data_IF_866548082773
#
_entry.id   IF_866548082773
#
_cell.length_a   1.000
_cell.length_b   1.000
_cell.length_c   1.000
_cell.angle_alpha   90.00
_cell.angle_beta   90.00
_cell.angle_gamma   90.00
#
_symmetry.space_group_name_H-M   'P 1'
#
loop_
_entity.id
_entity.type
_entity.pdbx_description
1 polymer ?
#
# COMPACT_ATOMS: atom_id res chain seq x y z
N UNK A 1 -4.16 25.67 -3.64
CA UNK A 1 -5.01 25.04 -3.83
C UNK A 1 -5.17 23.35 -3.51
N UNK A 2 -4.64 23.61 -2.04
CA UNK A 2 -4.75 22.37 -1.41
C UNK A 2 -5.79 21.97 -0.14
N UNK A 3 -7.10 22.42 -0.56
CA UNK A 3 -7.77 22.66 1.03
C UNK A 3 -9.10 22.59 0.57
N UNK A 4 -9.45 21.31 -0.64
CA UNK A 4 -10.46 20.51 -0.43
C UNK A 4 -10.74 19.20 0.80
N UNK A 5 -10.18 18.98 2.00
CA UNK A 5 -10.46 18.03 2.81
C UNK A 5 -11.43 17.65 3.18
N UNK A 6 -12.12 16.73 2.00
CA UNK A 6 -13.70 15.87 1.97
C UNK A 6 -14.31 15.42 3.57
N UNK A 7 -12.70 14.82 3.86
CA UNK A 7 -13.06 14.32 5.53
C UNK A 7 -13.31 14.70 6.44
N UNK A 8 -13.56 16.03 6.27
CA UNK A 8 -14.33 17.05 7.57
C UNK A 8 -14.61 16.61 8.45
N UNK A 9 -16.05 15.80 8.21
CA UNK A 9 -16.92 15.59 8.91
C UNK A 9 -16.42 14.19 10.08
N UNK A 10 -15.23 13.20 9.72
CA UNK A 10 -15.12 12.42 10.36
C UNK A 10 -14.04 12.97 11.48
N UNK A 11 -14.92 12.56 12.93
CA UNK A 11 -14.09 12.75 14.06
C UNK A 11 -12.86 11.80 14.79
N UNK A 12 -12.02 13.07 14.94
CA UNK A 12 -10.47 12.05 15.24
C UNK A 12 -10.72 10.95 15.89
N UNK A 13 -11.46 10.45 16.80
CA UNK A 13 -12.04 9.19 17.02
C UNK A 13 -11.74 8.45 16.22
N UNK A 14 -13.24 8.58 15.54
CA UNK A 14 -13.49 7.39 14.10
C UNK A 14 -12.31 6.99 12.95
N UNK A 15 -11.68 8.40 12.70
CA UNK A 15 -10.54 8.15 12.29
C UNK A 15 -9.44 7.64 12.91
N UNK A 16 -8.92 7.59 13.90
CA UNK A 16 -8.12 6.16 14.45
C UNK A 16 -8.73 5.54 14.86
N UNK A 17 -10.13 5.17 14.97
CA UNK A 17 -10.10 3.83 14.97
C UNK A 17 -10.25 2.61 13.82
N UNK A 18 -10.95 3.33 13.10
CA UNK A 18 -11.42 2.96 11.34
C UNK A 18 -9.29 2.63 11.29
N UNK A 19 -8.57 3.83 11.38
CA UNK A 19 -7.30 3.22 10.78
C UNK A 19 -6.57 1.76 11.57
N UNK A 20 -6.84 2.46 13.31
CA UNK A 20 -6.21 0.89 13.74
C UNK A 20 -7.57 -0.44 13.25
N UNK A 21 -8.57 -0.31 13.24
CA UNK A 21 -8.77 -1.59 12.49
C UNK A 21 -8.65 -2.17 10.91
N UNK A 22 -8.11 -1.12 10.12
CA UNK A 22 -7.54 -1.53 8.88
C UNK A 22 -5.86 -2.36 8.80
N UNK A 23 -5.50 -1.87 10.06
CA UNK A 23 -3.73 -2.11 10.42
C UNK A 23 -4.02 -3.57 10.79
N UNK A 24 -5.29 -3.75 11.85
CA UNK A 24 -5.09 -5.06 12.66
C UNK A 24 -5.88 -6.07 12.00
N UNK A 25 -6.49 -5.60 11.16
CA UNK A 25 -7.24 -6.49 9.87
C UNK A 25 -6.60 -6.63 8.95
N UNK A 26 -5.46 -5.84 8.18
CA UNK A 26 -4.41 -6.37 6.96
C UNK A 26 -3.38 -7.29 7.85
N UNK A 27 -3.09 -7.11 8.92
CA UNK A 27 -2.25 -8.08 9.93
C UNK A 27 -2.61 -9.37 10.22
N UNK A 28 -3.71 -9.52 10.47
CA UNK A 28 -4.24 -10.32 10.86
C UNK A 28 -4.78 -11.07 9.66
N UNK A 29 -5.21 -10.80 8.34
CA UNK A 29 -5.35 -11.41 7.31
C UNK A 29 -3.79 -12.24 6.76
N UNK A 30 -2.64 -11.99 7.04
CA UNK A 30 -1.41 -12.77 7.00
C UNK A 30 -1.29 -13.90 7.73
N UNK A 31 -1.51 -13.39 8.74
CA UNK A 31 -1.47 -14.32 9.98
C UNK A 31 -2.03 -15.72 10.42
N UNK A 32 -3.25 -15.34 10.17
CA UNK A 32 -4.70 -16.30 10.10
C UNK A 32 -4.46 -17.58 9.22
N UNK A 33 -3.67 -18.40 9.87
CA UNK A 33 -3.21 -19.62 9.00
C UNK A 33 -4.73 -20.83 8.80
N UNK A 34 -4.84 -21.39 7.01
CA UNK A 34 -6.18 -22.52 7.18
C UNK A 34 -5.69 -23.82 6.87
N UNK A 35 -4.28 -23.85 6.58
CA UNK A 35 -4.16 -25.12 6.40
C UNK A 35 -2.34 -25.19 7.03
N UNK A 36 -2.31 -26.51 7.67
CA UNK A 36 -1.02 -26.67 8.05
C UNK A 36 0.18 -27.40 6.99
N UNK A 37 0.09 -26.35 5.90
CA UNK A 37 1.00 -26.77 4.60
C UNK A 37 2.40 -25.54 4.85
N UNK A 38 3.21 -25.64 4.39
CA UNK A 38 4.44 -25.21 4.59
C UNK A 38 4.40 -23.64 3.84
N UNK A 39 4.99 -22.71 4.53
CA UNK A 39 4.68 -21.34 4.37
C UNK A 39 4.45 -20.79 2.63
N UNK A 40 5.70 -21.54 1.84
CA UNK A 40 5.77 -20.99 0.37
C UNK A 40 5.05 -22.21 -0.37
N UNK A 41 4.35 -23.25 0.23
CA UNK A 41 3.26 -23.71 -0.39
C UNK A 41 2.38 -23.34 -1.41
N UNK A 42 2.18 -23.36 -2.77
CA UNK A 42 1.81 -22.41 -3.97
C UNK A 42 0.07 -22.05 -3.43
N UNK A 43 -0.53 -22.85 -2.38
CA UNK A 43 -1.90 -23.24 -2.37
C UNK A 43 -1.66 -21.97 -1.07
N UNK A 44 -0.68 -22.13 -0.52
CA UNK A 44 -0.80 -21.19 1.32
C UNK A 44 -0.70 -19.71 0.76
N UNK A 45 -0.07 -19.15 -0.55
CA UNK A 45 0.46 -17.96 -0.98
C UNK A 45 -1.01 -17.99 -1.76
N UNK A 46 -1.50 -18.46 -2.43
CA UNK A 46 -2.70 -17.72 -3.22
C UNK A 46 -3.90 -17.10 -2.28
N UNK A 47 -3.96 -18.25 -1.04
CA UNK A 47 -4.96 -18.22 0.10
C UNK A 47 -4.95 -16.90 1.35
N UNK A 48 -3.51 -16.33 1.15
CA UNK A 48 -3.13 -15.57 1.59
C UNK A 48 -3.07 -13.92 0.86
N UNK A 49 -3.04 -14.18 -0.71
CA UNK A 49 -2.88 -13.15 -1.28
C UNK A 49 -4.63 -13.13 -1.37
N UNK A 50 -5.35 -14.13 -1.57
CA UNK A 50 -7.28 -13.68 -1.87
C UNK A 50 -7.74 -12.74 -0.69
N UNK A 51 -6.78 -13.33 1.17
CA UNK A 51 -7.64 -12.56 2.26
C UNK A 51 -7.20 -11.00 2.08
N UNK A 52 -5.83 -10.92 1.83
CA UNK A 52 -5.38 -9.63 1.69
C UNK A 52 -5.83 -8.84 0.79
N UNK A 53 -6.21 -9.33 -0.56
CA UNK A 53 -7.16 -8.46 -1.84
C UNK A 53 -8.11 -8.18 -0.92
N UNK A 54 -8.98 -9.55 -0.22
CA UNK A 54 -10.19 -9.01 -0.04
C UNK A 54 -10.23 -7.66 1.51
N UNK A 55 -9.45 -7.80 2.31
CA UNK A 55 -9.20 -6.69 2.98
C UNK A 55 -9.09 -4.96 2.16
N UNK A 56 -8.11 -5.26 1.65
CA UNK A 56 -7.37 -4.36 0.35
C UNK A 56 -9.01 -3.81 0.02
N UNK A 57 -9.63 -4.09 -0.47
CA UNK A 57 -10.58 -3.88 -0.99
C UNK A 57 -11.91 -3.43 -0.15
N UNK A 58 -11.85 -4.52 0.98
CA UNK A 58 -12.70 -3.43 1.91
C UNK A 58 -12.66 -2.67 2.78
N UNK A 59 -11.30 -2.38 2.89
CA UNK A 59 -10.59 -0.63 3.24
C UNK A 59 -10.63 0.03 2.15
N UNK A 60 -10.95 0.25 1.11
CA UNK A 60 -11.07 0.96 -0.65
C UNK A 60 -12.95 1.20 -0.03
N UNK A 61 -13.64 0.32 0.26
CA UNK A 61 -15.16 0.42 0.18
C UNK A 61 -16.12 1.33 1.58
N UNK A 62 -14.80 1.41 2.67
CA UNK A 62 -15.17 1.44 4.23
C UNK A 62 -15.37 2.78 3.95
N UNK A 63 -13.47 3.36 3.35
CA UNK A 63 -13.22 4.89 3.05
C UNK A 63 -14.13 5.33 1.92
N UNK A 64 -14.14 5.11 0.89
CA UNK A 64 -15.55 5.21 -0.45
C UNK A 64 -16.96 5.49 0.52
N UNK A 65 -17.14 4.90 1.12
CA UNK A 65 -19.01 5.07 1.67
C UNK A 65 -18.69 6.40 2.91
N UNK A 66 -17.09 6.21 3.67
CA UNK A 66 -17.02 7.57 4.47
C UNK A 66 -16.80 8.75 3.92
N UNK A 67 -16.51 8.94 2.71
CA UNK A 67 -15.97 10.39 1.74
C UNK A 67 -17.33 10.57 1.17
N UNK A 68 -18.20 9.63 0.56
CA UNK A 68 -19.80 9.58 -0.14
C UNK A 68 -20.62 10.46 0.83
N UNK A 69 -20.34 10.79 2.04
CA UNK A 69 -21.53 11.47 2.38
C UNK A 69 -21.46 12.95 2.42
N UNK A 70 -20.55 13.73 1.81
CA UNK A 70 -20.94 14.88 1.80
C UNK A 70 -20.41 15.58 0.59
N UNK A 71 -19.13 14.83 0.11
CA UNK A 71 -17.93 15.38 -1.28
C UNK A 71 -18.72 14.92 -2.21
N UNK A 72 -19.26 14.08 -2.89
CA UNK A 72 -19.50 13.69 -3.96
C UNK A 72 -20.14 15.03 -5.03
N UNK A 73 -21.00 16.21 -4.03
CA UNK A 73 -21.34 17.26 -5.10
C UNK A 73 -20.65 18.18 -5.05
N UNK A 74 -19.60 18.31 -4.35
CA UNK A 74 -18.47 19.69 -3.85
C UNK A 74 -17.16 19.34 -4.97
N UNK A 75 -17.20 18.27 -5.39
CA UNK A 75 -15.84 17.97 -6.15
C UNK A 75 -15.94 16.90 -7.22
N UNK A 76 -15.08 17.24 -7.81
CA UNK A 76 -15.45 16.07 -9.89
C UNK A 76 -14.16 15.57 -9.43
N UNK A 77 -13.45 15.39 -8.02
CA UNK A 77 -12.54 14.14 -7.90
C UNK A 77 -13.05 13.15 -7.91
N UNK A 78 -12.32 12.29 -8.71
CA UNK A 78 -12.75 10.34 -8.55
C UNK A 78 -12.01 9.65 -7.42
N UNK A 79 -12.59 8.45 -6.95
CA UNK A 79 -12.14 8.11 -6.12
C UNK A 79 -10.94 7.41 -5.81
N UNK A 80 -10.42 7.68 -6.78
CA UNK A 80 -8.79 7.08 -7.56
C UNK A 80 -7.94 8.37 -6.61
N UNK A 81 -8.10 9.60 -7.49
CA UNK A 81 -7.40 10.86 -6.44
C UNK A 81 -7.28 10.71 -5.10
N UNK A 82 -8.24 10.15 -4.38
CA UNK A 82 -8.35 10.17 -2.75
C UNK A 82 -7.02 9.43 -2.76
N UNK A 83 -7.30 8.07 -3.04
CA UNK A 83 -6.45 7.08 -2.56
C UNK A 83 -4.58 7.46 -3.06
N UNK A 84 -4.77 8.44 -3.60
CA UNK A 84 -3.57 9.22 -4.34
C UNK A 84 -2.69 8.23 -5.55
N UNK A 85 -3.89 8.03 -5.82
CA UNK A 85 -3.36 7.55 -7.78
C UNK A 85 -4.10 8.95 -8.37
N UNK A 86 -2.86 9.41 -9.06
CA UNK A 86 -3.22 11.04 -9.81
C UNK A 86 -2.32 10.54 -10.70
N UNK A 87 -2.67 11.14 -12.18
CA UNK A 87 -2.05 11.03 -13.29
C UNK A 87 -0.61 12.27 -13.26
N UNK A 88 -1.39 13.23 -12.55
CA UNK A 88 -0.14 14.37 -12.52
C UNK A 88 0.95 14.09 -11.48
N UNK A 89 1.92 14.57 -12.63
CA UNK A 89 3.20 14.13 -11.62
C UNK A 89 3.48 12.66 -11.48
N UNK A 90 2.99 11.97 -12.06
CA UNK A 90 2.94 10.24 -11.87
C UNK A 90 4.69 10.27 -12.33
N UNK A 91 5.61 10.60 -13.48
CA UNK A 91 6.73 10.58 -13.41
C UNK A 91 7.88 10.66 -12.56
N UNK A 92 7.17 12.00 -12.07
CA UNK A 92 8.11 12.85 -10.99
C UNK A 92 7.82 11.66 -9.85
N UNK A 93 6.78 10.93 -9.32
CA UNK A 93 6.78 10.16 -8.39
C UNK A 93 7.34 8.80 -8.58
N UNK A 94 7.35 8.61 -9.72
CA UNK A 94 7.80 6.63 -9.98
C UNK A 94 9.34 7.27 -10.13
N UNK A 95 10.23 8.49 -10.83
CA UNK A 95 11.55 8.10 -10.83
C UNK A 95 12.32 8.62 -9.84
N UNK A 96 11.79 9.31 -8.95
CA UNK A 96 12.52 9.97 -7.96
C UNK A 96 12.66 9.20 -6.55
N UNK A 97 11.82 8.07 -6.40
CA UNK A 97 12.10 6.99 -5.66
C UNK A 97 12.83 5.87 -6.53
N UNK A 98 12.46 5.22 -7.91
CA UNK A 98 13.43 4.52 -8.18
C UNK A 98 15.04 5.35 -8.67
N UNK A 99 15.36 6.16 -8.03
CA UNK A 99 16.74 6.93 -8.50
C UNK A 99 17.09 6.96 -7.12
N UNK A 100 16.13 7.45 -5.79
CA UNK A 100 16.80 7.04 -4.81
C UNK A 100 17.20 5.83 -4.10
N UNK A 101 16.38 4.69 -4.79
CA UNK A 101 16.32 2.79 -4.22
C UNK A 101 17.61 2.50 -5.48
N UNK A 102 17.97 2.61 -6.58
CA UNK A 102 19.51 2.59 -7.30
C UNK A 102 20.34 2.93 -6.23
N UNK A 103 20.67 4.38 -6.14
CA UNK A 103 21.52 4.94 -5.15
C UNK A 103 21.89 3.95 -3.74
N UNK A 104 20.71 4.02 -3.41
CA UNK A 104 20.99 3.40 -2.18
C UNK A 104 21.50 2.24 -2.02
N UNK A 105 21.14 1.24 -2.95
CA UNK A 105 21.61 0.02 -2.93
C UNK A 105 22.58 -0.18 -4.23
N UNK A 106 23.55 0.59 -4.40
CA UNK A 106 24.10 0.88 -5.49
C UNK A 106 25.47 -0.23 -5.47
N UNK A 107 25.84 -0.20 -3.93
CA UNK A 107 26.58 -0.84 -3.16
C UNK A 107 26.32 -2.14 -3.60
N UNK A 108 25.58 -2.82 -2.60
CA UNK A 108 24.95 -4.19 -2.68
C UNK A 108 24.96 -4.50 -3.77
N UNK A 109 24.54 -3.95 -4.72
CA UNK A 109 24.32 -4.49 -6.17
C UNK A 109 25.69 -4.90 -7.12
N UNK A 110 26.56 -4.04 -6.89
CA UNK A 110 27.91 -4.25 -7.29
C UNK A 110 28.66 -5.06 -6.58
N UNK A 111 28.37 -5.72 -5.33
CA UNK A 111 28.84 -6.97 -4.76
C UNK A 111 28.41 -7.85 -5.19
N UNK A 112 27.33 -7.88 -5.48
CA UNK A 112 26.49 -9.30 -6.08
C UNK A 112 26.93 -9.78 -7.25
N UNK A 113 27.09 -8.52 -8.36
CA UNK A 113 27.70 -8.94 -9.31
C UNK A 113 29.13 -9.26 -9.61
N UNK A 114 30.19 -8.81 -8.61
CA UNK A 114 31.21 -8.82 -8.66
C UNK A 114 31.42 -10.40 -7.83
N UNK A 115 30.52 -11.04 -7.05
CA UNK A 115 30.37 -12.43 -6.26
C UNK A 115 30.00 -13.11 -7.47
N UNK A 116 29.04 -13.10 -8.29
CA UNK A 116 28.19 -13.94 -8.51
C UNK A 116 28.02 -13.46 -9.90
N UNK A 117 28.82 -12.87 -11.03
CA UNK A 117 28.82 -12.67 -12.12
C UNK A 117 27.11 -12.18 -12.76
N UNK A 118 27.46 -11.54 -14.09
CA UNK A 118 26.74 -10.46 -14.34
C UNK A 118 24.98 -11.83 -14.81
N UNK A 119 25.40 -13.41 -14.91
CA UNK A 119 24.83 -14.03 -15.80
C UNK A 119 23.81 -14.92 -14.26
N UNK A 120 23.73 -14.45 -13.17
CA UNK A 120 23.19 -15.30 -12.06
C UNK A 120 21.91 -13.73 -12.06
N UNK A 121 21.90 -12.67 -12.32
CA UNK A 121 20.61 -11.88 -12.52
C UNK A 121 19.78 -12.70 -13.50
N UNK A 122 19.99 -13.08 -14.57
CA UNK A 122 18.73 -13.66 -15.72
C UNK A 122 18.90 -15.21 -14.89
N UNK A 123 19.01 -15.64 -13.70
CA UNK A 123 18.31 -17.26 -13.25
C UNK A 123 17.08 -16.89 -12.76
N UNK A 124 16.45 -15.43 -12.26
CA UNK A 124 14.89 -15.73 -11.61
C UNK A 124 14.23 -16.21 -12.66
N UNK A 125 13.43 -16.86 -12.89
CA UNK A 125 11.77 -17.08 -13.64
C UNK A 125 10.93 -16.37 -13.13
N UNK A 126 10.55 -15.43 -13.90
CA UNK A 126 9.15 -14.99 -13.87
C UNK A 126 7.90 -15.04 -13.61
N UNK A 127 8.45 -16.15 -13.93
CA UNK A 127 6.75 -17.47 -13.69
C UNK A 127 6.56 -17.44 -11.74
N UNK A 128 8.08 -17.50 -11.36
CA UNK A 128 7.62 -17.72 -9.79
C UNK A 128 6.59 -16.84 -9.16
N UNK A 129 5.56 -17.76 -8.54
CA UNK A 129 4.25 -16.64 -7.58
C UNK A 129 5.56 -16.48 -6.45
N UNK A 130 6.39 -16.75 -5.52
CA UNK A 130 6.84 -15.81 -4.78
C UNK A 130 7.97 -15.04 -5.15
N UNK A 131 8.12 -14.87 -6.30
CA UNK A 131 8.74 -13.62 -6.57
C UNK A 131 7.54 -12.88 -6.88
N UNK A 132 6.65 -12.86 -7.52
CA UNK A 132 5.69 -11.75 -7.83
C UNK A 132 4.74 -11.26 -5.89
N UNK A 133 4.66 -12.17 -5.47
CA UNK A 133 4.45 -11.96 -3.93
C UNK A 133 4.95 -10.70 -3.75
N UNK A 134 6.84 -11.29 -3.44
CA UNK A 134 7.20 -10.04 -2.73
C UNK A 134 7.70 -8.69 -3.74
N UNK A 135 7.53 -9.06 -4.74
CA UNK A 135 7.92 -7.30 -5.26
C UNK A 135 6.87 -6.50 -5.18
N UNK A 136 5.77 -7.44 -5.97
CA UNK A 136 4.51 -6.78 -6.79
C UNK A 136 3.45 -6.32 -5.84
N UNK A 137 2.97 -7.87 -5.33
CA UNK A 137 1.62 -7.81 -4.93
C UNK A 137 2.13 -7.53 -2.94
N UNK A 138 2.85 -7.63 -2.41
CA UNK A 138 3.13 -6.97 -0.85
C UNK A 138 3.25 -5.59 -0.93
N UNK A 139 3.99 -5.22 -1.57
CA UNK A 139 4.52 -3.69 -1.97
C UNK A 139 2.94 -2.66 -2.12
N UNK A 140 2.81 -3.34 -3.11
CA UNK A 140 0.92 -2.91 -4.09
C UNK A 140 0.01 -2.53 -2.54
N UNK A 141 0.06 -3.99 -1.99
CA UNK A 141 -1.44 -3.71 -0.79
C UNK A 141 -1.03 -3.21 0.33
N UNK A 142 0.28 -3.08 0.61
CA UNK A 142 0.49 -2.03 1.73
C UNK A 142 0.24 -0.90 1.30
N UNK A 143 0.94 -0.07 0.00
CA UNK A 143 0.97 1.36 -0.21
C UNK A 143 -0.68 1.42 0.08
N UNK A 144 -1.44 0.83 -0.89
CA UNK A 144 -2.90 1.35 -0.91
C UNK A 144 -3.25 1.10 0.13
N UNK A 145 -3.05 0.24 1.32
CA UNK A 145 -3.32 0.22 2.52
C UNK A 145 -3.29 1.40 3.65
N UNK A 146 -1.98 1.28 3.70
CA UNK A 146 -1.32 2.30 4.76
C UNK A 146 -1.52 4.26 4.10
N UNK A 147 -1.37 3.92 2.99
CA UNK A 147 -0.95 5.40 2.18
C UNK A 147 -2.20 5.86 1.69
N UNK A 148 -3.22 4.87 1.09
CA UNK A 148 -3.82 5.45 0.38
C UNK A 148 -5.16 5.48 0.99
N UNK A 149 -5.84 4.49 2.00
CA UNK A 149 -6.81 4.43 2.52
C UNK A 149 -6.85 5.43 4.64
N UNK A 150 -5.70 4.89 4.69
CA UNK A 150 -5.55 5.29 6.05
C UNK A 150 -4.73 7.31 5.72
N UNK A 151 -4.32 7.71 4.76
CA UNK A 151 -3.94 9.14 4.72
C UNK A 151 -4.71 10.01 4.88
N UNK A 152 -5.81 9.90 4.16
CA UNK A 152 -6.94 10.77 3.83
C UNK A 152 -7.87 11.16 5.25
N UNK A 153 -8.26 9.65 6.34
CA UNK A 153 -8.45 9.99 7.07
C UNK A 153 -7.71 10.95 8.06
N UNK A 154 -6.58 10.21 8.23
CA UNK A 154 -5.37 11.03 9.42
C UNK A 154 -5.07 12.38 9.29
N UNK A 155 -4.79 12.85 8.04
CA UNK A 155 -4.50 13.98 7.44
C UNK A 155 -5.24 15.26 7.84
N UNK A 156 -6.73 15.17 8.41
CA UNK A 156 -7.60 16.04 8.58
C UNK A 156 -7.58 16.08 9.72
N UNK A 157 -7.12 15.19 10.46
CA UNK A 157 -7.49 15.08 11.86
C UNK A 157 -6.14 15.57 13.14
N UNK A 158 -5.27 15.10 12.33
CA UNK A 158 -4.07 14.74 12.67
C UNK A 158 -2.85 16.04 12.37
N UNK A 159 -2.96 16.33 10.99
CA UNK A 159 -2.34 16.97 10.50
C UNK A 159 -1.37 15.87 9.59
N UNK A 160 -0.32 16.78 8.24
CA UNK A 160 0.46 15.98 7.55
C UNK A 160 1.52 15.21 7.79
N UNK A 161 2.14 15.76 8.86
CA UNK A 161 3.47 15.11 9.62
C UNK A 161 3.21 14.02 10.46
N UNK A 162 2.30 14.37 11.55
CA UNK A 162 1.58 13.29 12.22
C UNK A 162 1.15 11.82 11.29
N UNK A 163 0.25 12.50 10.38
CA UNK A 163 0.08 11.23 9.72
C UNK A 163 0.59 10.78 9.13
N UNK A 164 2.39 10.59 8.57
CA UNK A 164 3.04 10.16 7.65
C UNK A 164 3.85 9.54 9.25
N UNK A 165 3.57 10.12 10.13
CA UNK A 165 4.51 9.10 11.20
C UNK A 165 3.63 7.99 11.65
N UNK A 166 2.18 8.20 11.60
CA UNK A 166 1.77 7.11 11.86
C UNK A 166 1.25 5.82 10.90
N UNK A 167 1.18 6.25 10.19
CA UNK A 167 1.18 5.47 9.21
C UNK A 167 2.47 5.53 8.10
N UNK A 168 3.13 4.73 9.26
CA UNK A 168 4.71 3.86 8.04
C UNK A 168 4.53 3.08 7.51
N UNK A 169 5.08 3.12 6.13
CA UNK A 169 5.37 1.93 5.62
C UNK A 169 5.71 0.89 5.95
#
# INVERSE_FOLDING_TARGET
MLETICFKDVTTFQAIATCLSFATLYVGSLYVRSQCLPRDHPQTIKERFMRVTVVSLVACIVVYMSGSSHCASATSASILDWIGIRWSGLLAATVLPSLLILILFLGPMIMFVLDHGITSLTCYKITDIILWRNFFVAPFSEELVFRGCMMPLLIPSLGHVTAIFLAPW
#
